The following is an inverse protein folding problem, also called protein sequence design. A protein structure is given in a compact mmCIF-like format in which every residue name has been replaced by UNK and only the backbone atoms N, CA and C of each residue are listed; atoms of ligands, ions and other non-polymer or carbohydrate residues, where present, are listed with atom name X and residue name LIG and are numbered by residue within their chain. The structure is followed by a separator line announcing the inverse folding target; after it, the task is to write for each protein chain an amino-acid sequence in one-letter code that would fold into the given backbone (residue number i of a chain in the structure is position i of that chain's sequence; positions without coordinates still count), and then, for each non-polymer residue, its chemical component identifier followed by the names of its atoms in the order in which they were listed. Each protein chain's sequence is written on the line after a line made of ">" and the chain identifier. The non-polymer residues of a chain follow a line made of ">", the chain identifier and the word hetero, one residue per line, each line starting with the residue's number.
data_IF_678113630443
#
_entry.id   IF_678113630443
#
_cell.length_a   1.000
_cell.length_b   1.000
_cell.length_c   1.000
_cell.angle_alpha   90.00
_cell.angle_beta   90.00
_cell.angle_gamma   90.00
#
_symmetry.space_group_name_H-M   'P 1'
#
loop_
_entity.id
_entity.type
_entity.pdbx_description
1 polymer ?
#
# COMPACT_ATOMS: atom_id res chain seq x y z
N UNK A 1 67.58 -10.55 -41.63
CA UNK A 1 66.47 -10.72 -40.46
C UNK A 1 66.02 -9.85 -40.31
N UNK A 2 65.39 -9.03 -40.74
CA UNK A 2 64.24 -8.14 -40.39
C UNK A 2 63.22 -8.13 -39.57
N UNK A 3 63.14 -7.93 -38.29
CA UNK A 3 61.47 -8.15 -37.19
C UNK A 3 61.13 -6.77 -37.38
N UNK A 4 60.12 -7.74 -37.75
CA UNK A 4 58.71 -6.95 -38.01
C UNK A 4 58.01 -6.35 -36.66
N UNK A 5 58.57 -4.44 -37.00
CA UNK A 5 58.67 -3.73 -35.78
C UNK A 5 57.01 -2.68 -35.99
N UNK A 6 56.32 -3.18 -37.01
CA UNK A 6 54.97 -2.30 -37.37
C UNK A 6 53.85 -2.92 -36.42
N UNK A 7 54.28 -4.32 -36.02
CA UNK A 7 52.75 -4.79 -35.45
C UNK A 7 52.08 -3.71 -34.04
N UNK A 8 53.44 -3.72 -33.34
CA UNK A 8 52.95 -3.23 -31.55
C UNK A 8 52.56 -1.75 -31.98
N UNK A 9 52.94 -0.92 -32.89
CA UNK A 9 52.50 0.55 -33.02
C UNK A 9 51.24 0.53 -32.93
N UNK A 10 50.13 -0.23 -33.89
CA UNK A 10 49.01 -0.11 -34.28
C UNK A 10 47.99 -1.02 -32.50
N UNK A 11 49.02 -1.51 -32.31
CA UNK A 11 47.96 -2.24 -30.68
C UNK A 11 47.92 -1.12 -29.89
N UNK A 12 49.10 -0.47 -29.77
CA UNK A 12 49.27 0.63 -28.79
C UNK A 12 48.38 1.81 -29.43
N UNK A 13 48.08 2.40 -30.53
CA UNK A 13 46.88 3.02 -31.15
C UNK A 13 45.94 2.68 -30.71
N UNK A 14 45.39 1.70 -31.04
CA UNK A 14 44.11 1.13 -30.87
C UNK A 14 43.96 1.27 -29.09
N UNK A 15 44.68 0.76 -28.34
CA UNK A 15 44.31 0.53 -27.17
C UNK A 15 44.27 2.13 -26.18
N UNK A 16 45.10 3.37 -26.80
CA UNK A 16 45.29 4.80 -26.99
C UNK A 16 44.07 5.23 -26.77
N UNK A 17 43.12 4.71 -28.19
CA UNK A 17 42.10 5.53 -28.75
C UNK A 17 40.91 4.34 -28.13
N UNK A 18 41.03 3.53 -27.67
CA UNK A 18 39.82 3.06 -26.68
C UNK A 18 39.77 3.32 -25.52
N UNK A 19 40.89 3.92 -24.47
CA UNK A 19 41.21 4.23 -23.50
C UNK A 19 40.55 6.04 -23.51
N UNK A 20 40.74 6.54 -24.53
CA UNK A 20 40.06 7.84 -24.72
C UNK A 20 38.90 7.78 -24.68
N UNK A 21 37.73 7.05 -25.46
CA UNK A 21 36.78 6.45 -25.18
C UNK A 21 35.96 6.28 -24.22
N UNK A 22 36.49 5.53 -23.60
CA UNK A 22 36.42 4.92 -22.29
C UNK A 22 36.34 6.21 -21.54
N UNK A 23 37.11 7.33 -21.32
CA UNK A 23 37.31 8.22 -20.56
C UNK A 23 35.84 9.25 -20.71
N UNK A 24 36.16 9.90 -22.11
CA UNK A 24 35.02 10.72 -22.85
C UNK A 24 33.58 9.89 -22.47
N UNK A 25 33.43 8.77 -22.43
CA UNK A 25 32.19 8.35 -22.07
C UNK A 25 32.02 8.32 -20.76
N UNK A 26 32.74 7.92 -20.01
CA UNK A 26 32.82 8.48 -18.56
C UNK A 26 32.40 9.46 -17.81
N UNK A 27 33.19 10.49 -18.45
CA UNK A 27 33.07 11.94 -18.36
C UNK A 27 32.08 12.70 -19.05
N UNK A 28 30.91 12.48 -20.03
CA UNK A 28 29.76 12.60 -20.86
C UNK A 28 28.60 12.01 -19.38
N UNK A 29 29.25 10.45 -18.69
CA UNK A 29 28.08 9.86 -17.68
C UNK A 29 28.17 11.02 -16.94
N UNK A 30 29.35 11.60 -16.26
CA UNK A 30 29.30 12.01 -14.63
C UNK A 30 28.69 13.20 -15.18
N UNK A 31 28.57 13.95 -16.27
CA UNK A 31 28.15 15.23 -16.63
C UNK A 31 26.79 15.00 -16.86
N UNK A 32 26.48 13.96 -16.93
CA UNK A 32 24.81 13.45 -17.15
C UNK A 32 24.02 13.70 -15.86
N UNK A 33 25.00 12.73 -14.86
CA UNK A 33 24.69 12.86 -13.83
C UNK A 33 24.76 13.85 -12.87
N UNK A 34 25.73 14.77 -12.70
CA UNK A 34 25.40 16.22 -12.32
C UNK A 34 24.61 16.99 -12.67
N UNK A 35 24.37 17.07 -14.03
CA UNK A 35 23.21 17.77 -14.47
C UNK A 35 22.05 17.26 -13.60
N UNK A 36 21.70 16.05 -13.60
CA UNK A 36 20.46 15.40 -13.33
C UNK A 36 20.30 15.56 -11.74
N UNK A 37 21.35 15.66 -10.56
CA UNK A 37 21.52 15.74 -9.35
C UNK A 37 21.53 17.63 -9.51
N UNK A 38 21.77 18.38 -10.42
CA UNK A 38 21.99 19.92 -10.48
C UNK A 38 20.31 20.44 -10.33
N UNK A 39 19.47 19.73 -11.56
CA UNK A 39 18.23 19.92 -12.07
C UNK A 39 17.50 19.74 -10.90
N UNK A 40 17.55 18.52 -10.04
CA UNK A 40 16.91 17.65 -8.76
C UNK A 40 17.51 19.17 -7.58
N UNK A 41 18.43 19.24 -7.36
CA UNK A 41 18.92 20.47 -6.54
C UNK A 41 17.94 21.43 -6.62
N UNK A 42 18.02 22.35 -8.25
CA UNK A 42 17.32 23.40 -8.79
C UNK A 42 15.54 23.78 -8.39
N UNK A 43 15.01 22.14 -7.78
CA UNK A 43 13.72 22.33 -7.70
C UNK A 43 14.25 21.85 -6.08
N UNK A 44 14.13 23.34 -5.59
CA UNK A 44 14.73 23.44 -3.97
C UNK A 44 13.95 22.91 -3.22
N UNK A 45 14.14 22.89 -1.84
CA UNK A 45 13.34 22.36 -0.49
C UNK A 45 12.00 23.23 -0.50
N UNK A 46 11.38 23.43 -1.77
CA UNK A 46 10.06 23.85 -1.93
C UNK A 46 9.26 22.94 -2.00
N UNK A 47 9.09 21.58 -1.53
CA UNK A 47 8.30 21.15 -1.99
C UNK A 47 7.36 22.05 -0.26
N UNK A 48 6.45 22.37 -0.99
CA UNK A 48 5.03 22.72 -0.18
C UNK A 48 4.88 21.92 0.69
N UNK A 49 4.82 22.65 2.52
CA UNK A 49 4.51 21.42 3.41
C UNK A 49 3.34 20.81 3.19
N UNK A 50 3.55 19.30 2.76
CA UNK A 50 1.98 18.66 2.50
C UNK A 50 0.98 19.61 3.60
N UNK A 51 -0.17 20.22 3.35
CA UNK A 51 -0.96 20.39 4.02
C UNK A 51 -1.92 19.67 4.81
N UNK A 52 -1.77 20.10 6.24
CA UNK A 52 -2.43 19.06 6.95
C UNK A 52 -3.69 18.64 6.83
N UNK A 53 -4.37 20.00 6.26
CA UNK A 53 -6.00 20.20 5.72
C UNK A 53 -5.98 20.74 4.91
N UNK A 54 -6.01 20.00 3.69
CA UNK A 54 -5.97 20.25 2.44
C UNK A 54 -7.78 20.50 2.01
N UNK A 55 -7.59 21.93 0.70
CA UNK A 55 -8.61 22.45 1.05
C UNK A 55 -9.42 21.67 -0.33
N UNK A 56 -10.55 21.50 0.36
CA UNK A 56 -11.65 20.83 -1.01
C UNK A 56 -12.39 21.72 -1.65
N UNK A 57 -12.38 21.40 -3.39
CA UNK A 57 -12.47 21.79 -4.05
C UNK A 57 -14.16 21.66 -4.50
N UNK A 58 -15.24 22.96 -4.59
CA UNK A 58 -16.68 22.65 -4.54
C UNK A 58 -17.07 21.68 -6.30
N UNK A 59 -17.59 20.40 -6.17
CA UNK A 59 -17.30 19.98 -7.79
C UNK A 59 -19.11 20.36 -7.80
N UNK A 60 -20.03 20.01 -7.22
CA UNK A 60 -21.21 20.08 -7.52
C UNK A 60 -22.16 20.50 -5.91
N UNK A 61 -23.33 21.61 -6.37
CA UNK A 61 -23.80 22.04 -5.50
C UNK A 61 -25.57 21.63 -5.26
N UNK A 62 -26.34 21.71 -4.63
CA UNK A 62 -27.68 21.74 -4.62
C UNK A 62 -28.65 22.25 -3.43
N UNK A 63 -29.75 23.26 -3.92
CA UNK A 63 -30.08 23.40 -3.05
C UNK A 63 -29.43 25.18 -2.37
N UNK A 64 -29.98 25.54 -1.42
CA UNK A 64 -29.30 26.98 -0.81
C UNK A 64 -28.85 26.74 0.82
N UNK A 65 -28.68 25.31 1.40
CA UNK A 65 -28.19 24.88 2.25
C UNK A 65 -26.37 24.70 2.57
N UNK A 66 -25.91 24.89 3.70
CA UNK A 66 -24.13 24.94 4.11
C UNK A 66 -23.43 23.51 4.53
N UNK A 67 -24.57 22.67 4.09
CA UNK A 67 -24.36 21.45 4.58
C UNK A 67 -22.70 20.58 2.98
N UNK A 68 -22.41 20.14 3.49
CA UNK A 68 -21.56 19.50 2.73
C UNK A 68 -21.37 18.23 2.75
N UNK A 69 -20.69 17.65 1.61
CA UNK A 69 -20.55 15.92 1.62
C UNK A 69 -18.84 16.04 0.86
N UNK A 70 -17.92 15.38 1.30
CA UNK A 70 -16.44 15.12 0.94
C UNK A 70 -16.44 13.76 -0.15
N UNK A 71 -15.80 13.45 -1.56
CA UNK A 71 -15.37 12.46 -1.88
C UNK A 71 -14.18 12.26 -1.63
N UNK A 72 -13.75 10.87 -0.99
CA UNK A 72 -12.32 10.72 -0.67
C UNK A 72 -12.50 9.37 -1.24
N UNK A 73 -10.87 8.87 -2.27
CA UNK A 73 -10.90 8.28 -3.22
C UNK A 73 -10.09 7.32 -2.08
N UNK A 74 -10.06 5.74 -2.45
CA UNK A 74 -9.11 5.05 -1.89
C UNK A 74 -8.78 4.01 -2.71
N UNK A 75 -7.56 4.40 -3.41
CA UNK A 75 -7.37 3.28 -4.81
C UNK A 75 -6.12 3.11 -4.53
N UNK A 76 -6.28 1.74 -5.26
CA UNK A 76 -4.85 0.95 -5.62
C UNK A 76 -4.27 -0.22 -4.07
N UNK A 77 -3.42 -0.33 -3.83
CA UNK A 77 -3.08 -0.90 -2.58
C UNK A 77 -2.92 0.32 -1.41
N UNK A 78 -3.28 -0.16 -0.27
CA UNK A 78 -3.75 0.38 0.87
C UNK A 78 -2.05 -0.45 1.61
N UNK A 79 -1.03 0.99 1.22
CA UNK A 79 0.42 0.48 2.00
C UNK A 79 1.13 1.88 2.51
N UNK A 80 1.72 1.79 3.70
CA UNK A 80 2.70 2.99 4.01
C UNK A 80 3.70 3.33 3.28
N UNK A 81 3.76 4.59 2.66
CA UNK A 81 5.39 4.55 1.24
C UNK A 81 6.04 5.09 2.69
N UNK A 82 7.26 4.36 2.72
CA UNK A 82 8.65 5.16 3.82
C UNK A 82 9.10 6.70 2.90
N UNK A 83 9.27 7.31 3.79
CA UNK A 83 9.57 8.57 3.01
C UNK A 83 10.88 9.22 2.76
N UNK A 84 11.92 8.33 2.29
CA UNK A 84 13.16 8.15 1.23
C UNK A 84 12.88 7.68 0.33
N UNK A 85 12.70 8.51 -0.89
CA UNK A 85 13.61 7.80 -2.15
C UNK A 85 14.87 8.65 -2.47
N UNK A 86 15.67 8.34 -2.83
CA UNK A 86 17.22 9.07 -3.89
C UNK A 86 16.82 9.66 -4.64
N UNK A 87 15.57 9.68 -5.62
CA UNK A 87 15.04 10.33 -6.66
C UNK A 87 13.60 11.03 -6.47
N UNK A 88 13.30 11.21 -5.31
CA UNK A 88 12.04 12.03 -5.19
C UNK A 88 11.31 11.50 -4.02
N UNK A 89 10.32 12.52 -3.67
CA UNK A 89 9.06 12.65 -2.26
C UNK A 89 8.47 11.21 -3.18
N UNK A 90 8.09 10.20 -2.88
CA UNK A 90 6.82 8.90 -2.56
C UNK A 90 5.64 9.72 -1.99
N UNK A 91 4.75 10.14 -2.69
CA UNK A 91 3.42 10.45 -2.32
C UNK A 91 2.61 8.84 -1.28
N UNK A 92 2.87 9.69 0.03
CA UNK A 92 2.00 8.24 0.26
C UNK A 92 0.59 8.59 0.97
N UNK A 93 0.06 7.75 -0.58
CA UNK A 93 -1.66 7.48 -0.26
C UNK A 93 -2.24 7.33 0.99
N UNK A 94 -1.87 6.73 1.73
CA UNK A 94 -2.70 6.12 2.84
C UNK A 94 -2.83 7.39 3.85
N UNK A 95 -1.54 8.24 4.18
CA UNK A 95 -1.64 9.71 4.36
C UNK A 95 -2.56 10.70 4.34
N UNK A 96 -2.69 10.56 2.88
CA UNK A 96 -3.32 11.53 1.63
C UNK A 96 -4.81 11.43 2.36
N UNK A 97 -5.09 10.42 2.46
CA UNK A 97 -6.84 9.82 2.72
C UNK A 97 -6.79 10.00 4.11
N UNK A 98 -6.34 9.56 5.07
CA UNK A 98 -6.05 10.14 6.42
C UNK A 98 -6.22 12.03 6.78
N UNK A 99 -5.46 12.60 5.75
CA UNK A 99 -5.27 13.86 5.82
C UNK A 99 -6.97 14.26 5.30
N UNK A 100 -7.39 14.00 4.55
CA UNK A 100 -8.57 14.64 3.52
C UNK A 100 -9.49 13.96 4.79
N UNK A 101 -9.66 12.67 5.57
CA UNK A 101 -10.69 12.86 6.83
C UNK A 101 -10.35 13.69 8.04
N UNK A 102 -9.26 14.01 8.19
CA UNK A 102 -8.90 14.44 8.85
C UNK A 102 -9.42 15.92 8.75
N UNK A 103 -9.21 16.92 7.53
CA UNK A 103 -9.56 17.70 7.28
C UNK A 103 -11.58 18.14 7.03
N UNK A 104 -12.11 16.75 6.64
CA UNK A 104 -12.77 16.66 6.97
C UNK A 104 -14.05 16.83 8.48
N UNK A 105 -13.34 16.17 9.27
CA UNK A 105 -13.62 16.28 10.66
C UNK A 105 -13.38 17.47 10.85
N UNK A 106 -12.92 18.44 10.84
CA UNK A 106 -12.04 19.35 11.52
C UNK A 106 -13.18 20.74 10.74
N UNK A 107 -14.45 20.17 9.91
CA UNK A 107 -15.15 21.11 9.45
C UNK A 107 -16.26 21.04 9.80
N UNK A 108 -17.17 21.79 10.36
CA UNK A 108 -18.17 21.68 11.21
C UNK A 108 -19.66 21.74 10.35
N UNK A 109 -19.30 22.02 9.05
CA UNK A 109 -20.29 22.09 8.05
C UNK A 109 -20.30 20.61 7.35
N UNK A 110 -19.31 19.82 7.69
CA UNK A 110 -19.34 18.68 7.01
C UNK A 110 -20.21 17.18 7.37
N UNK A 111 -20.95 17.24 7.00
CA UNK A 111 -22.13 16.09 7.17
C UNK A 111 -22.07 14.56 6.50
N UNK A 112 -21.00 14.38 5.06
CA UNK A 112 -21.45 13.24 4.90
C UNK A 112 -19.33 12.79 4.25
N UNK A 113 -19.61 11.42 4.12
CA UNK A 113 -18.18 11.41 3.50
C UNK A 113 -18.32 10.05 2.70
N UNK A 114 -18.00 10.29 1.28
CA UNK A 114 -18.47 9.43 0.16
C UNK A 114 -17.19 8.77 0.24
N UNK A 115 -16.88 7.87 0.64
CA UNK A 115 -15.34 7.06 0.83
C UNK A 115 -15.22 6.46 -0.54
N UNK A 116 -14.68 6.67 -1.72
CA UNK A 116 -14.90 5.46 -3.29
C UNK A 116 -13.57 4.98 -2.89
N UNK A 117 -14.39 3.45 -2.85
CA UNK A 117 -13.27 2.53 -2.80
C UNK A 117 -12.53 1.55 -4.05
N UNK A 118 -11.24 1.74 -4.28
CA UNK A 118 -10.86 1.03 -5.84
C UNK A 118 -9.91 0.68 -5.17
N UNK A 119 -9.88 -0.67 -4.36
CA UNK A 119 -8.30 -1.34 -3.48
C UNK A 119 -8.58 -2.31 -3.99
N UNK A 120 -7.64 -3.97 -4.06
CA UNK A 120 -7.31 -5.26 -3.35
C UNK A 120 -7.39 -5.36 -1.76
N UNK A 121 -6.42 -3.98 -1.29
CA UNK A 121 -6.06 -4.36 -0.01
C UNK A 121 -5.02 -3.70 0.29
N UNK A 122 -4.44 -4.23 1.32
CA UNK A 122 -2.82 -3.94 1.56
C UNK A 122 -2.37 -4.01 3.32
N UNK A 123 -1.91 -3.09 3.49
CA UNK A 123 -1.77 -3.59 4.97
C UNK A 123 -2.50 -2.99 5.85
N UNK A 124 -2.87 -4.05 6.78
CA UNK A 124 -3.95 -4.49 7.66
C UNK A 124 -4.01 -3.05 8.68
N UNK A 125 -2.64 -2.61 9.15
CA UNK A 125 -2.53 -1.36 9.73
C UNK A 125 -2.59 -0.20 9.30
N UNK A 126 -1.97 0.02 8.47
CA UNK A 126 -2.57 1.33 7.19
C UNK A 126 -4.43 1.47 7.09
N UNK A 127 -4.79 0.37 6.56
CA UNK A 127 -6.33 -0.03 6.85
C UNK A 127 -7.06 0.21 8.17
N UNK A 128 -6.49 -0.17 9.62
CA UNK A 128 -7.10 0.31 10.34
C UNK A 128 -6.94 1.67 10.60
N UNK A 129 -5.71 2.13 10.72
CA UNK A 129 -5.73 3.48 10.93
C UNK A 129 -6.83 4.70 9.62
N UNK A 130 -7.04 4.20 8.75
CA UNK A 130 -8.07 4.87 7.16
C UNK A 130 -9.51 4.29 8.32
N UNK A 131 -9.48 2.96 8.88
CA UNK A 131 -11.00 2.89 9.55
C UNK A 131 -11.04 3.81 10.84
N UNK A 132 -10.16 3.59 11.99
CA UNK A 132 -9.86 4.64 12.84
C UNK A 132 -10.71 6.27 13.02
N UNK A 133 -9.66 6.40 11.85
CA UNK A 133 -10.27 7.82 11.28
C UNK A 133 -11.45 8.38 10.83
N UNK A 134 -11.93 7.22 10.09
CA UNK A 134 -13.63 7.36 9.92
C UNK A 134 -14.41 7.40 11.31
N UNK A 135 -14.54 6.50 11.81
CA UNK A 135 -15.33 6.20 13.20
C UNK A 135 -14.65 7.77 13.97
N UNK A 136 -13.71 7.96 14.10
CA UNK A 136 -13.72 9.75 14.54
C UNK A 136 -14.47 10.29 14.18
N UNK A 137 -14.52 10.66 12.92
CA UNK A 137 -15.00 11.44 12.17
C UNK A 137 -16.96 11.13 12.39
N UNK A 138 -16.94 10.03 12.73
CA UNK A 138 -18.41 9.87 12.40
C UNK A 138 -18.93 10.34 14.18
N UNK A 139 -18.40 10.16 15.39
CA UNK A 139 -18.53 10.60 16.86
C UNK A 139 -18.55 12.00 16.71
N UNK A 140 -17.71 12.58 16.37
CA UNK A 140 -17.82 13.85 16.28
C UNK A 140 -18.76 15.07 16.41
N UNK A 141 -19.97 13.77 15.51
CA UNK A 141 -21.14 14.56 15.42
C UNK A 141 -22.35 13.38 14.92
N UNK A 142 -23.05 12.78 15.68
CA UNK A 142 -24.43 11.97 15.28
C UNK A 142 -24.84 11.88 13.73
N UNK A 143 -24.97 13.29 13.55
CA UNK A 143 -25.41 13.49 11.88
C UNK A 143 -24.74 13.15 10.86
N UNK A 144 -23.53 12.73 11.21
CA UNK A 144 -22.37 12.93 10.20
C UNK A 144 -22.92 11.09 9.97
N UNK A 145 -22.68 10.89 8.47
CA UNK A 145 -22.57 9.76 7.80
C UNK A 145 -21.96 9.64 6.78
N UNK A 146 -21.27 8.33 6.06
CA UNK A 146 -20.24 7.61 6.17
C UNK A 146 -21.16 6.86 4.66
N UNK A 147 -21.11 6.95 3.43
CA UNK A 147 -21.66 6.32 2.48
C UNK A 147 -19.91 5.50 1.58
N UNK A 148 -19.69 4.32 1.38
CA UNK A 148 -18.86 3.28 0.58
C UNK A 148 -19.29 3.34 -0.77
N UNK A 149 -18.65 3.41 -1.70
CA UNK A 149 -18.98 3.48 -3.01
C UNK A 149 -17.40 2.30 -3.59
N UNK A 150 -18.21 1.18 -3.69
CA UNK A 150 -17.11 0.69 -4.41
C UNK A 150 -17.26 0.46 -6.55
N UNK A 151 -16.32 1.12 -6.53
CA UNK A 151 -16.17 1.00 -7.99
C UNK A 151 -15.90 -0.13 -9.07
N UNK A 152 -14.80 -0.87 -8.61
CA UNK A 152 -14.14 -2.19 -9.39
C UNK A 152 -14.56 -3.11 -7.84
N UNK A 153 -13.05 -2.72 -6.87
CA UNK A 153 -12.76 -3.63 -6.54
C UNK A 153 -13.05 -3.24 -4.70
N UNK A 154 -13.69 -4.01 -3.92
CA UNK A 154 -13.28 -3.48 -2.21
C UNK A 154 -13.03 -4.74 -1.45
N UNK A 155 -11.84 -5.39 -1.39
CA UNK A 155 -11.72 -6.45 -0.91
C UNK A 155 -10.76 -5.87 0.06
N UNK A 156 -10.24 -7.66 1.16
CA UNK A 156 -9.32 -7.15 2.25
C UNK A 156 -9.42 -6.17 2.48
N UNK A 157 -7.94 -4.67 2.85
CA UNK A 157 -7.97 -3.64 3.52
C UNK A 157 -9.05 -2.77 2.75
N UNK A 158 -9.56 -2.95 1.75
CA UNK A 158 -10.33 -1.85 1.28
C UNK A 158 -11.84 -2.53 1.56
N UNK A 159 -12.36 -3.40 1.89
CA UNK A 159 -13.31 -3.92 2.26
C UNK A 159 -13.61 -3.24 3.61
N UNK A 160 -12.19 -3.87 4.92
CA UNK A 160 -11.88 -3.25 6.09
C UNK A 160 -12.18 -1.79 6.28
N UNK A 161 -11.80 -0.96 5.30
CA UNK A 161 -12.35 0.38 5.67
C UNK A 161 -13.36 1.07 5.06
N UNK A 162 -14.26 -0.08 4.26
CA UNK A 162 -15.61 0.67 4.15
C UNK A 162 -16.68 0.16 5.45
N UNK A 163 -16.23 -0.90 6.58
CA UNK A 163 -16.89 -1.16 7.65
C UNK A 163 -17.21 -0.01 8.61
N UNK A 164 -16.76 1.07 8.50
CA UNK A 164 -17.49 2.51 8.93
C UNK A 164 -18.52 2.94 8.35
N UNK A 165 -18.91 2.53 7.04
CA UNK A 165 -19.52 3.38 6.02
C UNK A 165 -21.06 2.68 6.93
N UNK A 166 -22.45 3.39 6.96
CA UNK A 166 -23.72 3.36 7.41
C UNK A 166 -24.26 2.41 5.89
N UNK A 167 -23.71 2.62 4.76
CA UNK A 167 -24.22 2.18 3.70
C UNK A 167 -23.03 1.58 2.41
N UNK A 168 -23.04 0.62 1.98
CA UNK A 168 -21.70 0.07 1.25
C UNK A 168 -23.03 -0.24 -0.25
N UNK A 169 -22.14 0.68 -0.84
CA UNK A 169 -22.71 0.16 -2.80
C UNK A 169 -21.73 0.25 -3.46
N UNK A 170 -22.54 -1.20 -4.30
CA UNK A 170 -21.04 -1.26 -5.03
C UNK A 170 -21.83 -1.55 -6.89
N UNK A 171 -20.85 -0.97 -7.68
CA UNK A 171 -21.24 -1.46 -8.97
C UNK A 171 -21.80 -3.06 -9.40
N UNK A 172 -22.62 -3.19 -10.08
CA UNK A 172 -23.02 -4.38 -10.20
C UNK A 172 -21.74 -5.64 -10.50
N UNK A 173 -20.63 -5.42 -11.54
CA UNK A 173 -19.77 -6.05 -11.72
C UNK A 173 -18.32 -5.85 -10.73
N UNK A 174 -18.79 -5.39 -9.84
CA UNK A 174 -17.84 -4.84 -8.47
C UNK A 174 -17.54 -6.32 -7.77
N UNK A 175 -16.21 -6.53 -7.30
CA UNK A 175 -15.59 -7.61 -6.45
C UNK A 175 -15.63 -7.02 -5.27
N UNK A 176 -15.96 -8.02 -4.45
CA UNK A 176 -16.21 -7.88 -3.11
C UNK A 176 -15.65 -8.76 -1.97
N UNK A 177 -15.00 -8.28 -0.44
CA UNK A 177 -14.66 -9.12 0.41
C UNK A 177 -13.42 -9.87 0.79
N UNK A 178 -13.27 -10.92 0.40
CA UNK A 178 -11.43 -11.30 0.96
C UNK A 178 -11.29 -10.87 2.43
N UNK A 179 -12.22 -11.50 3.04
CA UNK A 179 -12.22 -11.56 4.84
C UNK A 179 -11.36 -12.13 4.98
N UNK A 180 -9.76 -11.93 5.32
CA UNK A 180 -8.96 -12.53 5.56
C UNK A 180 -7.53 -12.07 5.97
N UNK A 181 -6.56 -12.82 6.50
CA UNK A 181 -5.16 -12.29 6.49
C UNK A 181 -4.00 -13.36 6.01
N UNK A 182 -3.40 -12.95 5.12
CA UNK A 182 -2.13 -13.80 4.83
C UNK A 182 -1.01 -13.21 5.29
N UNK A 183 0.01 -13.88 5.55
CA UNK A 183 1.35 -13.72 6.02
C UNK A 183 2.18 -14.92 4.82
N UNK A 184 3.00 -14.22 4.14
CA UNK A 184 3.98 -14.98 3.09
C UNK A 184 4.98 -14.84 3.40
N UNK A 185 5.75 -15.71 3.10
CA UNK A 185 7.27 -15.82 2.48
C UNK A 185 7.79 -16.78 1.74
N UNK A 186 8.78 -15.99 0.87
CA UNK A 186 9.40 -17.62 0.02
C UNK A 186 10.47 -18.26 0.61
N UNK A 187 10.80 -19.05 0.49
CA UNK A 187 11.77 -20.05 0.99
C UNK A 187 12.78 -20.48 -0.26
N UNK A 188 13.83 -20.13 0.12
CA UNK A 188 14.93 -20.47 -1.00
C UNK A 188 16.23 -21.35 -0.51
N UNK A 189 15.66 -22.10 0.36
CA UNK A 189 16.94 -22.75 0.63
C UNK A 189 17.57 -24.16 -0.08
N UNK A 190 16.19 -24.55 -0.89
CA UNK A 190 16.53 -25.77 -1.75
C UNK A 190 17.21 -25.50 -3.09
N UNK A 191 17.40 -23.95 -3.11
CA UNK A 191 18.54 -23.08 -4.31
C UNK A 191 19.29 -22.92 -3.68
N UNK A 192 19.47 -21.95 -2.52
CA UNK A 192 20.74 -22.11 -1.89
C UNK A 192 21.43 -23.07 -1.68
N UNK A 193 21.11 -24.22 -1.50
CA UNK A 193 21.80 -25.61 -1.19
C UNK A 193 22.35 -26.38 -2.70
N UNK A 194 21.65 -26.12 -3.76
CA UNK A 194 22.28 -26.16 -4.64
C UNK A 194 23.42 -25.25 -5.62
N UNK A 195 23.52 -23.77 -5.19
CA UNK A 195 24.21 -23.12 -5.66
C UNK A 195 25.33 -22.60 -4.76
N UNK A 196 25.59 -23.27 -3.41
CA UNK A 196 26.63 -23.23 -2.68
C UNK A 196 26.60 -22.07 -1.76
N UNK A 197 25.31 -21.24 -1.76
CA UNK A 197 24.73 -20.72 -0.68
C UNK A 197 24.75 -21.40 0.64
N UNK A 198 25.52 -20.41 2.00
CA UNK A 198 25.01 -21.07 2.98
C UNK A 198 25.08 -19.92 4.03
N UNK A 199 23.33 -19.77 4.71
CA UNK A 199 22.98 -18.63 5.81
C UNK A 199 24.28 -18.81 6.91
N UNK A 200 24.74 -17.84 7.87
CA UNK A 200 25.23 -17.81 8.81
C UNK A 200 24.41 -16.60 9.93
N UNK A 201 23.71 -17.00 10.35
CA UNK A 201 22.73 -16.56 11.26
C UNK A 201 23.24 -16.38 12.79
N UNK A 202 23.81 -15.06 13.34
CA UNK A 202 24.01 -15.02 14.71
C UNK A 202 22.93 -14.14 15.21
N UNK A 203 21.97 -15.05 16.73
CA UNK A 203 20.65 -14.13 16.97
C UNK A 203 21.15 -14.19 18.74
N UNK A 204 20.35 -13.64 19.03
CA UNK A 204 20.00 -13.08 20.67
C UNK A 204 19.02 -14.08 20.89
N UNK A 205 17.81 -14.78 20.78
CA UNK A 205 17.26 -15.09 20.47
C UNK A 205 16.78 -16.32 19.56
N UNK A 206 15.96 -17.41 20.01
CA UNK A 206 15.75 -18.51 19.28
C UNK A 206 14.16 -18.46 18.01
N UNK A 207 13.41 -16.84 18.04
CA UNK A 207 12.61 -16.39 17.06
C UNK A 207 13.07 -15.37 16.45
N UNK A 208 13.89 -14.94 16.72
CA UNK A 208 14.75 -13.68 16.00
C UNK A 208 14.50 -13.47 14.49
N UNK A 209 14.84 -14.41 13.92
CA UNK A 209 14.68 -15.13 12.40
C UNK A 209 13.63 -15.62 12.11
N UNK A 210 12.45 -15.24 12.58
CA UNK A 210 11.26 -15.94 11.92
C UNK A 210 11.05 -15.90 10.35
N UNK A 211 10.56 -16.97 10.18
CA UNK A 211 10.64 -16.65 8.13
C UNK A 211 11.96 -16.35 7.64
N UNK A 212 13.15 -17.23 7.91
CA UNK A 212 14.27 -16.88 7.15
C UNK A 212 14.38 -17.66 6.05
N UNK A 213 14.32 -17.29 4.66
CA UNK A 213 14.23 -17.80 3.71
C UNK A 213 15.18 -18.58 3.18
N UNK A 214 16.00 -18.92 3.92
CA UNK A 214 17.85 -19.79 3.36
C UNK A 214 17.18 -21.25 4.31
N UNK A 215 16.30 -21.31 5.33
CA UNK A 215 15.96 -22.56 5.92
C UNK A 215 14.70 -23.06 5.92
N UNK A 216 14.27 -24.22 6.27
CA UNK A 216 13.04 -24.54 6.84
C UNK A 216 12.79 -24.64 8.08
N UNK A 217 11.38 -23.74 8.26
CA UNK A 217 10.32 -23.33 9.25
C UNK A 217 9.89 -23.90 10.23
N UNK A 218 10.31 -24.16 11.58
CA UNK A 218 9.85 -25.07 12.71
C UNK A 218 8.16 -24.92 13.03
N UNK A 219 8.19 -26.45 13.15
CA UNK A 219 6.66 -26.49 13.45
C UNK A 219 6.01 -25.05 14.52
N UNK A 220 6.71 -24.94 15.71
CA UNK A 220 6.65 -24.71 16.77
C UNK A 220 7.12 -22.81 15.95
N UNK A 221 7.81 -22.11 15.57
CA UNK A 221 7.67 -21.04 14.58
C UNK A 221 6.44 -20.80 13.80
N UNK A 222 5.78 -22.05 12.84
CA UNK A 222 4.65 -21.62 12.35
C UNK A 222 3.53 -21.30 13.03
N UNK A 223 3.19 -21.93 14.30
CA UNK A 223 2.52 -21.92 15.34
C UNK A 223 2.33 -20.52 15.64
N UNK A 224 3.22 -19.94 15.98
CA UNK A 224 3.68 -18.64 16.27
C UNK A 224 3.18 -17.31 15.66
N UNK A 225 3.53 -17.61 14.23
CA UNK A 225 2.87 -16.96 13.12
C UNK A 225 1.58 -17.08 13.05
N UNK A 226 1.22 -18.22 13.02
CA UNK A 226 -0.06 -18.80 12.78
C UNK A 226 -1.13 -17.90 13.54
N UNK A 227 -0.95 -17.63 14.88
CA UNK A 227 -1.34 -17.28 16.22
C UNK A 227 -1.42 -15.51 15.75
N UNK A 228 -1.06 -15.10 15.69
CA UNK A 228 -0.65 -13.59 14.89
C UNK A 228 -1.47 -13.32 13.64
N UNK A 229 -1.49 -14.26 12.46
CA UNK A 229 -2.44 -14.41 11.73
C UNK A 229 -3.97 -14.47 12.11
N UNK A 230 -4.22 -15.38 13.50
CA UNK A 230 -5.69 -15.66 13.70
C UNK A 230 -5.92 -14.90 14.39
N UNK A 231 -4.96 -13.94 14.94
CA UNK A 231 -5.65 -12.30 16.13
C UNK A 231 -6.08 -11.73 15.03
N UNK A 232 -5.27 -11.30 13.65
CA UNK A 232 -5.46 -10.19 12.77
C UNK A 232 -7.05 -10.63 12.14
N UNK A 233 -7.06 -11.80 12.07
CA UNK A 233 -8.44 -12.16 11.28
C UNK A 233 -9.32 -12.21 12.55
N UNK A 234 -9.59 -12.50 13.54
CA UNK A 234 -10.50 -12.25 14.41
C UNK A 234 -10.83 -10.80 14.40
N UNK A 235 -9.74 -9.76 14.67
CA UNK A 235 -10.31 -8.24 14.25
C UNK A 235 -11.12 -7.91 13.15
N UNK A 236 -10.49 -8.96 12.51
CA UNK A 236 -11.15 -8.20 10.78
C UNK A 236 -12.93 -8.83 10.97
N UNK A 237 -13.04 -10.17 11.25
CA UNK A 237 -14.25 -11.04 11.04
C UNK A 237 -15.23 -10.41 12.20
N UNK A 238 -15.11 -9.41 13.53
CA UNK A 238 -15.95 -8.98 14.42
C UNK A 238 -15.87 -7.73 14.02
N UNK A 239 -15.15 -7.61 13.29
CA UNK A 239 -15.56 -5.89 12.79
C UNK A 239 -16.59 -5.83 11.19
N UNK A 240 -16.02 -7.19 10.80
CA UNK A 240 -17.17 -6.81 9.36
C UNK A 240 -18.60 -7.37 10.06
N UNK A 241 -18.66 -8.46 11.13
CA UNK A 241 -19.59 -9.00 12.01
C UNK A 241 -20.66 -8.03 12.47
N UNK A 242 -19.89 -6.82 13.32
CA UNK A 242 -20.57 -5.72 14.26
C UNK A 242 -21.36 -4.95 13.03
N UNK A 243 -20.05 -4.59 12.05
CA UNK A 243 -20.02 -3.69 11.19
C UNK A 243 -21.70 -4.17 10.55
N UNK A 244 -22.08 -5.06 9.82
CA UNK A 244 -22.86 -5.68 8.91
C UNK A 244 -23.96 -6.37 10.01
N UNK A 245 -24.21 -6.38 11.08
CA UNK A 245 -25.30 -6.86 12.13
C UNK A 245 -25.29 -8.34 11.60
N UNK A 246 -24.21 -9.11 11.22
CA UNK A 246 -24.24 -10.26 11.02
C UNK A 246 -24.13 -11.29 12.14
N UNK A 247 -24.37 -12.47 12.64
CA UNK A 247 -24.14 -13.74 13.67
C UNK A 247 -22.61 -14.37 12.69
N UNK A 248 -22.24 -14.91 13.31
CA UNK A 248 -20.82 -15.94 13.26
C UNK A 248 -20.97 -16.93 12.10
N UNK A 249 -22.29 -17.33 12.58
CA UNK A 249 -22.51 -18.93 11.89
C UNK A 249 -23.10 -18.52 10.40
N UNK A 250 -23.23 -17.32 10.44
CA UNK A 250 -23.55 -16.97 8.81
C UNK A 250 -22.69 -16.42 8.29
N UNK A 251 -21.46 -15.66 9.34
CA UNK A 251 -20.36 -14.87 8.20
C UNK A 251 -19.16 -15.93 7.82
N UNK A 252 -18.82 -16.81 8.62
CA UNK A 252 -17.86 -17.84 8.94
C UNK A 252 -17.58 -18.12 7.51
N UNK A 253 -18.63 -18.86 6.73
CA UNK A 253 -18.47 -19.60 5.41
C UNK A 253 -18.27 -19.01 4.69
N UNK A 254 -18.32 -17.72 4.54
CA UNK A 254 -18.12 -16.39 3.68
C UNK A 254 -16.83 -15.49 3.78
N UNK A 255 -15.95 -15.24 5.11
CA UNK A 255 -15.19 -14.88 5.54
C UNK A 255 -13.75 -15.92 5.19
N UNK A 256 -13.63 -16.48 4.64
CA UNK A 256 -12.49 -17.42 4.62
C UNK A 256 -11.65 -16.93 3.65
N UNK A 257 -11.54 -15.62 3.10
CA UNK A 257 -10.68 -15.07 2.32
C UNK A 257 -11.14 -14.87 0.96
N UNK A 258 -12.12 -15.40 0.55
CA UNK A 258 -12.59 -15.49 -0.95
C UNK A 258 -13.19 -14.20 -1.43
N UNK A 259 -13.30 -13.46 -2.24
CA UNK A 259 -13.85 -12.59 -3.17
C UNK A 259 -15.21 -13.33 -3.71
N UNK A 260 -16.18 -12.30 -3.83
CA UNK A 260 -17.33 -12.76 -4.29
C UNK A 260 -17.76 -11.19 -5.05
N UNK A 261 -18.85 -11.47 -6.08
CA UNK A 261 -19.33 -10.39 -6.89
C UNK A 261 -20.07 -9.65 -6.08
N UNK A 262 -20.52 -8.69 -6.68
CA UNK A 262 -21.17 -7.57 -5.80
C UNK A 262 -22.86 -8.18 -5.58
N UNK A 263 -23.12 -9.08 -6.60
CA UNK A 263 -24.41 -9.90 -6.11
C UNK A 263 -24.72 -10.82 -5.42
N UNK A 264 -23.44 -11.64 -4.78
CA UNK A 264 -23.28 -12.70 -3.95
C UNK A 264 -23.00 -11.81 -2.73
N UNK A 265 -22.30 -10.67 -2.57
CA UNK A 265 -22.37 -10.00 -1.83
C UNK A 265 -24.12 -9.37 -1.00
N UNK A 266 -24.04 -8.57 -2.06
CA UNK A 266 -25.26 -8.04 -1.60
C UNK A 266 -26.40 -9.47 -1.15
N UNK A 267 -26.53 -10.66 -1.66
CA UNK A 267 -27.02 -11.58 -0.93
C UNK A 267 -26.56 -12.21 0.42
N UNK A 268 -25.65 -11.94 1.06
CA UNK A 268 -24.87 -12.49 2.18
C UNK A 268 -24.91 -11.15 2.99
N UNK A 269 -25.48 -9.79 2.66
CA UNK A 269 -25.39 -8.70 3.08
C UNK A 269 -24.20 -8.06 3.73
N UNK A 270 -22.95 -8.42 2.53
CA UNK A 270 -21.62 -7.49 2.82
C UNK A 270 -22.33 -6.56 2.32
N UNK A 271 -22.69 -5.81 1.42
CA UNK A 271 -23.33 -4.76 0.81
C UNK A 271 -24.68 -4.34 1.28
N UNK A 272 -25.12 -3.66 0.54
CA UNK A 272 -26.75 -2.57 0.45
C UNK A 272 -27.03 -2.31 -0.64
#
# INVERSE_FOLDING_TARGET
>A
MQKDNCSHAGFWITISLLAVLVIASLAANMGLLIGLAAAGAAQGPGGEAEDEFPFFVERWSYGTGTTKVVRIPVEGIIFREAQSSFFGRRFDKVEAVLRQIRAATADEEMRGIILEVNSPGGELTASDEIYEALRLFKERDDRRRIVAFTRNVSASGGYYVSMQADWIVAEPTAIVGSIGVIMQSLNWKGLSDRIGITDTTIKSGTNKDLLNPFRDVPPEQLALLQEVVDTFYNRFFDIVRTSRGLDAETLKPIADGRIVSAEVALKHKLID
#
